data_IF_787306875919
#
_entry.id   IF_787306875919
#
_cell.length_a   1.000
_cell.length_b   1.000
_cell.length_c   1.000
_cell.angle_alpha   90.00
_cell.angle_beta   90.00
_cell.angle_gamma   90.00
#
_symmetry.space_group_name_H-M   'P 1'
#
loop_
_entity.id
_entity.type
_entity.pdbx_description
1 polymer ?
#
# COMPACT_ATOMS: atom_id res chain seq x y z
N UNK A 1 40.55 48.20 9.82
CA UNK A 1 38.88 47.43 10.32
C UNK A 1 38.17 46.71 9.63
N UNK A 2 37.32 48.03 8.47
CA UNK A 2 36.72 47.58 7.23
C UNK A 2 36.82 46.80 6.65
N UNK A 3 38.72 46.12 6.29
CA UNK A 3 38.48 45.53 5.12
C UNK A 3 38.38 43.71 5.68
N UNK A 4 38.75 43.57 7.04
CA UNK A 4 38.30 42.27 7.60
C UNK A 4 36.97 42.08 7.81
N UNK A 5 36.03 42.92 8.03
CA UNK A 5 34.57 43.36 8.02
C UNK A 5 33.97 42.67 6.81
N UNK A 6 34.74 42.81 5.55
CA UNK A 6 34.30 43.11 4.34
C UNK A 6 34.85 41.59 3.53
N UNK A 7 35.60 41.13 4.14
CA UNK A 7 36.31 39.71 4.04
C UNK A 7 35.00 38.86 4.81
N UNK A 8 34.57 38.66 5.64
CA UNK A 8 33.95 37.66 6.14
C UNK A 8 32.56 37.69 5.73
N UNK A 9 31.67 38.74 5.74
CA UNK A 9 31.09 38.87 4.97
C UNK A 9 30.77 38.80 3.79
N UNK A 10 31.63 38.59 2.89
CA UNK A 10 31.81 37.82 1.48
C UNK A 10 32.09 36.29 2.09
N UNK A 11 32.59 35.29 2.94
CA UNK A 11 32.81 34.45 3.34
C UNK A 11 31.33 34.09 3.80
N UNK A 12 30.71 34.85 4.96
CA UNK A 12 29.29 34.46 4.63
C UNK A 12 28.09 34.71 3.39
N UNK A 13 28.26 35.41 2.74
CA UNK A 13 27.43 35.21 1.33
C UNK A 13 27.77 33.87 0.53
N UNK A 14 28.98 33.46 0.25
CA UNK A 14 29.37 32.36 -0.14
C UNK A 14 28.95 31.04 0.49
N UNK A 15 29.10 30.83 1.97
CA UNK A 15 28.41 29.87 2.75
C UNK A 15 27.11 29.60 2.77
N UNK A 16 26.22 31.12 2.42
CA UNK A 16 24.85 30.80 1.99
C UNK A 16 24.45 30.26 0.85
N UNK A 17 25.01 30.75 -0.18
CA UNK A 17 24.75 30.22 -1.74
C UNK A 17 25.02 29.41 -1.13
N UNK A 18 25.81 28.00 -0.87
CA UNK A 18 26.49 27.13 -0.91
C UNK A 18 25.59 25.94 -0.79
N UNK A 19 25.25 26.58 0.63
CA UNK A 19 24.28 25.77 1.45
C UNK A 19 22.53 26.19 0.96
N UNK A 20 22.54 27.02 -0.13
CA UNK A 20 21.13 26.96 -0.80
C UNK A 20 21.36 26.02 -1.90
N UNK A 21 22.30 26.03 -2.81
CA UNK A 21 22.62 25.25 -3.77
C UNK A 21 22.69 23.80 -3.01
N UNK A 22 23.26 23.44 -2.03
CA UNK A 22 22.97 21.86 -2.06
C UNK A 22 21.70 21.16 -1.42
N UNK A 23 21.19 22.23 -0.94
CA UNK A 23 19.75 21.75 -0.45
C UNK A 23 18.77 21.74 -1.76
N UNK A 24 18.63 22.53 -2.89
CA UNK A 24 18.01 22.30 -3.95
C UNK A 24 18.62 21.05 -4.56
N UNK A 25 19.64 20.75 -4.78
CA UNK A 25 20.34 19.51 -5.36
C UNK A 25 19.69 18.30 -4.75
N UNK A 26 19.53 18.48 -3.12
CA UNK A 26 19.31 17.49 -2.32
C UNK A 26 17.48 17.21 -2.71
N UNK A 27 17.11 18.20 -2.57
CA UNK A 27 15.33 18.26 -3.47
C UNK A 27 15.33 17.56 -4.66
N UNK A 28 15.72 18.06 -5.21
CA UNK A 28 16.01 17.74 -6.88
C UNK A 28 15.86 15.88 -6.95
N UNK A 29 17.31 15.63 -5.67
CA UNK A 29 17.52 14.45 -6.08
C UNK A 29 16.42 13.23 -4.71
N UNK A 30 15.74 13.90 -3.91
CA UNK A 30 14.61 13.04 -3.33
C UNK A 30 13.47 13.05 -4.23
N UNK A 31 13.12 13.84 -5.15
CA UNK A 31 12.07 14.02 -6.43
C UNK A 31 12.51 12.89 -7.40
N UNK A 32 13.73 12.96 -7.71
CA UNK A 32 14.24 11.59 -9.29
C UNK A 32 13.76 10.43 -7.75
N UNK A 33 14.13 10.38 -6.90
CA UNK A 33 14.08 8.83 -6.13
C UNK A 33 12.34 8.68 -6.02
N UNK A 34 11.85 9.67 -5.61
CA UNK A 34 10.30 9.57 -5.44
C UNK A 34 9.45 8.98 -6.16
N UNK A 35 9.64 9.59 -7.99
CA UNK A 35 9.50 9.28 -8.89
C UNK A 35 9.79 7.73 -9.81
N UNK A 36 10.59 7.91 -9.25
CA UNK A 36 11.53 6.12 -9.82
C UNK A 36 10.67 4.73 -9.15
N UNK A 37 10.42 5.54 -7.77
CA UNK A 37 9.64 4.35 -7.01
C UNK A 37 8.51 4.42 -7.35
N UNK A 38 7.93 5.29 -6.80
CA UNK A 38 6.24 5.70 -7.81
C UNK A 38 5.87 4.42 -9.07
N UNK A 39 7.04 4.77 -10.05
CA UNK A 39 7.31 3.82 -10.97
C UNK A 39 7.47 2.57 -11.15
N UNK A 40 7.85 2.57 -10.04
CA UNK A 40 8.06 0.91 -9.76
C UNK A 40 7.09 0.12 -9.15
N UNK A 41 6.43 0.69 -8.27
CA UNK A 41 5.31 0.18 -7.67
C UNK A 41 4.20 0.33 -8.42
N UNK A 42 4.06 1.37 -9.45
CA UNK A 42 2.89 1.01 -10.57
C UNK A 42 3.36 0.07 -11.17
N UNK A 43 4.33 -0.58 -11.78
CA UNK A 43 4.68 -1.46 -12.72
C UNK A 43 4.51 -3.08 -11.72
N UNK A 44 5.02 -3.30 -10.64
CA UNK A 44 4.60 -4.31 -9.50
C UNK A 44 3.31 -4.49 -9.34
N UNK A 45 2.52 -3.13 -9.27
CA UNK A 45 1.18 -3.60 -9.18
C UNK A 45 0.42 -4.09 -10.18
N UNK A 46 0.46 -3.75 -11.48
CA UNK A 46 0.46 -4.30 -12.69
C UNK A 46 0.88 -5.74 -13.31
N UNK A 47 2.18 -5.97 -12.85
CA UNK A 47 2.42 -7.61 -12.64
C UNK A 47 1.86 -8.55 -11.68
N UNK A 48 1.22 -7.56 -10.17
CA UNK A 48 0.57 -8.61 -9.27
C UNK A 48 -1.32 -8.92 -9.46
N UNK A 49 -1.89 -7.75 -10.79
CA UNK A 49 -2.98 -8.35 -10.87
C UNK A 49 -3.52 -9.87 -11.35
N UNK A 50 -2.72 -10.90 -11.92
CA UNK A 50 -3.53 -11.77 -12.43
C UNK A 50 -3.62 -12.62 -10.60
N UNK A 51 -2.50 -12.52 -10.04
CA UNK A 51 -2.16 -13.17 -8.38
C UNK A 51 -3.53 -12.77 -7.68
N UNK A 52 -3.95 -11.14 -7.37
CA UNK A 52 -4.88 -10.34 -7.22
C UNK A 52 -5.85 -11.27 -7.74
N UNK A 53 -6.66 -11.50 -8.96
CA UNK A 53 -7.48 -11.68 -9.30
C UNK A 53 -8.22 -13.25 -8.55
N UNK A 54 -6.91 -14.17 -7.67
CA UNK A 54 -7.22 -15.54 -7.61
C UNK A 54 -7.22 -15.20 -6.28
N UNK A 55 -6.24 -14.53 -5.37
CA UNK A 55 -6.11 -14.50 -4.06
C UNK A 55 -6.58 -13.08 -3.48
N UNK A 56 -7.05 -12.53 -3.96
CA UNK A 56 -7.62 -11.65 -3.74
C UNK A 56 -9.14 -11.68 -3.12
N UNK A 57 -9.83 -10.85 -1.61
CA UNK A 57 -10.86 -11.13 -1.21
C UNK A 57 -11.89 -10.06 -1.47
N UNK A 58 -13.09 -9.88 -1.49
CA UNK A 58 -13.80 -9.13 -1.58
C UNK A 58 -13.73 -8.77 -0.13
N UNK A 59 -13.51 -6.74 0.13
CA UNK A 59 -13.51 -6.73 1.56
C UNK A 59 -14.73 -6.67 1.81
N UNK A 60 -15.32 -5.87 3.37
CA UNK A 60 -16.13 -5.83 3.82
C UNK A 60 -16.50 -4.23 3.35
N UNK A 61 -17.93 -3.99 3.05
CA UNK A 61 -18.36 -2.45 2.70
C UNK A 61 -19.49 -1.91 3.77
N UNK A 62 -20.14 -2.69 4.30
CA UNK A 62 -21.00 -2.27 5.36
C UNK A 62 -21.57 -4.01 5.99
N UNK A 63 -21.65 -3.60 7.42
CA UNK A 63 -22.42 -5.19 8.29
C UNK A 63 -22.56 -4.87 9.44
N UNK A 64 -23.66 -4.94 10.12
CA UNK A 64 -24.30 -4.87 11.43
C UNK A 64 -23.45 -5.61 12.43
N UNK A 65 -22.78 -5.10 13.61
CA UNK A 65 -22.15 -6.11 14.54
C UNK A 65 -23.59 -6.16 15.96
N UNK A 66 -22.87 -7.40 16.71
CA UNK A 66 -23.42 -7.53 17.83
C UNK A 66 -22.68 -7.23 18.88
N UNK A 67 -22.90 -7.78 19.94
CA UNK A 67 -22.81 -7.48 21.30
C UNK A 67 -21.36 -8.47 21.95
N UNK A 68 -21.37 -9.23 20.88
CA UNK A 68 -20.24 -10.29 20.53
C UNK A 68 -19.03 -9.84 19.48
N UNK A 69 -19.38 -8.97 18.91
CA UNK A 69 -18.93 -8.60 17.66
C UNK A 69 -18.92 -9.46 15.89
N UNK A 70 -19.84 -10.00 16.20
CA UNK A 70 -20.35 -11.16 15.37
C UNK A 70 -20.90 -10.30 14.18
N UNK A 71 -20.39 -10.07 12.99
CA UNK A 71 -21.35 -9.84 12.05
C UNK A 71 -22.28 -10.27 11.15
N UNK A 72 -23.13 -9.37 10.84
CA UNK A 72 -24.55 -9.68 10.10
C UNK A 72 -24.78 -8.85 9.44
N UNK A 73 -25.90 -9.25 8.06
CA UNK A 73 -26.16 -8.81 7.10
C UNK A 73 -25.01 -7.50 6.43
N UNK A 74 -23.75 -8.73 5.99
CA UNK A 74 -22.79 -8.56 5.09
C UNK A 74 -23.06 -7.89 3.81
N UNK A 75 -22.70 -6.71 3.35
CA UNK A 75 -22.49 -6.21 1.84
C UNK A 75 -21.21 -5.91 1.61
N UNK A 76 -20.73 -6.47 0.54
CA UNK A 76 -19.23 -6.54 0.49
C UNK A 76 -19.03 -5.83 -1.06
N UNK A 77 -17.31 -5.08 -0.88
CA UNK A 77 -17.14 -4.45 -2.10
C UNK A 77 -17.42 -5.57 -3.18
N UNK A 78 -17.72 -5.34 -4.66
CA UNK A 78 -17.51 -6.58 -5.73
C UNK A 78 -16.38 -6.86 -6.32
N UNK A 79 -15.00 -5.76 -6.37
CA UNK A 79 -14.16 -6.24 -6.30
C UNK A 79 -13.00 -7.30 -5.39
N UNK A 80 -12.62 -7.46 -5.80
CA UNK A 80 -11.47 -8.43 -5.06
C UNK A 80 -10.46 -7.35 -4.96
N UNK A 81 -9.98 -7.65 -3.63
CA UNK A 81 -8.41 -6.86 -2.78
C UNK A 81 -7.64 -7.13 -1.98
N UNK A 82 -6.12 -6.96 -1.96
CA UNK A 82 -5.51 -7.70 -1.22
C UNK A 82 -5.20 -6.01 -0.46
N UNK A 83 -4.71 -6.42 1.09
CA UNK A 83 -4.41 -6.03 2.44
C UNK A 83 -2.63 -5.35 2.03
N UNK A 84 -2.21 -4.29 1.76
CA UNK A 84 -0.66 -3.90 1.30
C UNK A 84 -0.35 -3.31 2.55
N UNK A 85 -0.99 -3.09 4.05
CA UNK A 85 -0.87 -2.17 4.58
C UNK A 85 -1.97 -1.37 5.25
N UNK A 86 -1.38 -1.64 7.12
CA UNK A 86 -2.18 -0.63 8.16
C UNK A 86 -2.02 0.85 8.35
N UNK A 87 -2.77 2.15 8.37
CA UNK A 87 -2.14 3.33 8.97
C UNK A 87 -1.97 3.18 10.17
N UNK A 88 -0.63 3.76 10.36
CA UNK A 88 -0.29 3.64 11.84
C UNK A 88 -1.00 5.30 12.78
N UNK A 89 -1.37 5.87 11.90
CA UNK A 89 -2.61 6.78 12.08
C UNK A 89 -3.20 7.35 11.08
N UNK A 90 -4.76 6.77 11.52
CA UNK A 90 -5.47 6.67 10.49
C UNK A 90 -6.25 8.27 10.40
N UNK A 91 -6.73 8.50 9.25
CA UNK A 91 -7.21 9.98 9.23
C UNK A 91 -8.46 10.03 10.24
N UNK A 92 -8.53 11.53 10.81
CA UNK A 92 -9.50 11.99 12.05
C UNK A 92 -11.32 11.44 11.35
N UNK A 93 -11.15 11.47 9.89
CA UNK A 93 -12.53 11.80 9.56
C UNK A 93 -12.77 10.86 8.10
N UNK A 94 -13.93 10.42 7.84
CA UNK A 94 -14.35 10.32 5.91
C UNK A 94 -13.77 11.15 5.34
N UNK A 95 -13.21 11.05 4.12
CA UNK A 95 -13.54 11.77 2.73
C UNK A 95 -15.18 12.52 2.33
N UNK A 96 -15.79 10.93 2.33
CA UNK A 96 -16.96 11.13 2.10
C UNK A 96 -17.73 11.73 2.96
N UNK A 97 -18.23 11.55 4.14
CA UNK A 97 -18.82 12.30 5.26
C UNK A 97 -17.89 12.33 6.25
N UNK A 98 -17.58 13.98 6.57
CA UNK A 98 -16.80 14.46 7.62
C UNK A 98 -17.56 14.49 9.04
N UNK A 99 -18.38 13.46 9.21
CA UNK A 99 -18.69 13.18 10.90
C UNK A 99 -19.23 12.23 11.21
N UNK A 100 -18.32 11.34 10.06
CA UNK A 100 -17.74 9.83 10.51
C UNK A 100 -16.17 9.77 10.68
N UNK A 101 -16.18 9.59 12.23
CA UNK A 101 -14.41 8.97 12.37
C UNK A 101 -14.14 8.22 11.87
N UNK A 102 -12.97 7.80 11.58
CA UNK A 102 -12.17 6.50 10.83
C UNK A 102 -11.83 5.83 12.03
N UNK A 103 -12.07 4.83 12.23
CA UNK A 103 -11.55 3.59 13.49
C UNK A 103 -10.27 3.03 12.89
N UNK A 104 -9.99 2.80 11.53
CA UNK A 104 -9.53 1.58 10.86
C UNK A 104 -8.93 2.02 9.55
N UNK A 105 -7.74 2.21 8.86
CA UNK A 105 -6.89 2.60 7.52
C UNK A 105 -6.50 1.25 7.47
N UNK A 106 -6.80 1.06 6.42
CA UNK A 106 -5.77 0.15 5.37
C UNK A 106 -5.34 0.82 4.19
N UNK A 107 -4.50 0.64 3.62
CA UNK A 107 -3.78 0.41 1.80
C UNK A 107 -3.94 -0.87 1.53
N UNK A 108 -4.93 -1.17 0.35
CA UNK A 108 -5.26 -1.96 -0.36
C UNK A 108 -4.97 -1.82 -2.05
N UNK A 109 -5.33 -2.92 -2.94
CA UNK A 109 -5.21 -3.05 -3.99
C UNK A 109 -5.81 -3.61 -4.79
N UNK A 110 -6.33 -3.52 -5.49
CA UNK A 110 -7.85 -4.34 -6.40
C UNK A 110 -7.13 -5.15 -7.27
N UNK A 111 -7.66 -6.42 -7.97
CA UNK A 111 -7.42 -7.07 -9.15
C UNK A 111 -7.49 -6.12 -10.19
N UNK A 112 -7.46 -4.51 -10.17
CA UNK A 112 -7.33 -3.74 -11.72
C UNK A 112 -6.28 -2.96 -11.60
N UNK A 113 -5.10 -3.48 -10.23
CA UNK A 113 -3.73 -2.86 -10.09
C UNK A 113 -4.30 -1.42 -9.24
N UNK A 114 -5.11 -1.14 -8.68
CA UNK A 114 -5.45 0.44 -8.70
C UNK A 114 -5.21 0.87 -7.01
N UNK A 115 -4.77 1.53 -6.33
CA UNK A 115 -4.71 1.31 -5.01
C UNK A 115 -5.45 1.85 -4.12
N UNK A 116 -6.50 2.11 -3.35
CA UNK A 116 -7.17 3.20 -2.70
C UNK A 116 -6.84 2.80 -0.85
N UNK A 117 -7.73 3.79 -0.07
CA UNK A 117 -7.47 3.54 1.16
C UNK A 117 -9.11 3.07 1.45
N UNK A 118 -8.93 1.98 2.11
CA UNK A 118 -10.03 1.83 2.60
C UNK A 118 -10.71 2.18 4.20
N UNK A 119 -11.02 2.97 4.45
CA UNK A 119 -11.55 3.53 6.12
C UNK A 119 -12.75 2.70 6.28
N UNK A 120 -12.61 2.08 7.74
CA UNK A 120 -13.65 1.43 8.18
C UNK A 120 -14.00 2.59 9.20
N UNK A 121 -15.48 2.84 9.94
CA UNK A 121 -16.20 3.85 10.74
C UNK A 121 -16.86 2.27 11.43
N UNK A 122 -17.14 2.56 12.68
CA UNK A 122 -18.29 1.67 13.46
C UNK A 122 -18.34 2.69 14.67
N UNK A 123 -19.92 2.78 15.00
CA UNK A 123 -20.35 3.65 15.54
C UNK A 123 -21.31 3.18 17.05
N UNK A 124 -20.65 1.46 17.33
CA UNK A 124 -21.34 0.70 18.23
C UNK A 124 -22.19 -0.44 17.98
N UNK A 125 -22.84 -0.42 16.20
CA UNK A 125 -23.76 -1.40 15.93
C UNK A 125 -23.44 -1.54 14.85
N UNK A 126 -22.77 -0.58 13.82
CA UNK A 126 -22.63 -0.62 12.48
C UNK A 126 -21.52 -0.30 11.91
N UNK A 127 -20.91 -1.45 11.57
CA UNK A 127 -19.37 -0.79 10.45
C UNK A 127 -19.67 -0.91 9.24
N UNK A 128 -19.14 0.20 8.64
CA UNK A 128 -19.14 0.92 7.53
C UNK A 128 -17.92 1.28 6.73
N UNK A 129 -17.87 1.58 5.38
CA UNK A 129 -16.94 1.87 5.52
C UNK A 129 -16.73 2.63 3.81
N UNK A 130 -15.60 3.00 3.37
CA UNK A 130 -15.28 3.82 1.99
C UNK A 130 -13.75 3.48 1.72
N UNK A 131 -13.89 3.61 0.27
CA UNK A 131 -13.41 3.04 -0.26
C UNK A 131 -12.27 4.71 -0.95
N UNK A 132 -11.61 4.99 -1.05
CA UNK A 132 -10.85 6.37 -1.32
C UNK A 132 -9.85 5.98 -2.31
N UNK A 133 -9.75 6.74 -3.53
CA UNK A 133 -8.88 6.18 -4.25
C UNK A 133 -7.53 6.90 -4.13
N UNK A 134 -6.30 6.06 -4.49
CA UNK A 134 -5.09 6.55 -3.96
C UNK A 134 -3.99 6.18 -5.31
N UNK A 135 -3.39 7.14 -5.87
CA UNK A 135 -2.62 7.02 -6.72
C UNK A 135 -1.03 6.23 -6.33
N UNK A 136 -0.22 6.03 -7.15
CA UNK A 136 1.18 5.38 -6.12
C UNK A 136 1.99 6.33 -5.37
N UNK A 137 2.25 7.33 -5.75
CA UNK A 137 3.05 8.09 -5.16
C UNK A 137 2.27 8.59 -3.56
N UNK A 138 0.92 9.03 -3.48
CA UNK A 138 0.08 9.22 -2.46
C UNK A 138 0.35 7.72 -1.37
N UNK A 139 0.05 6.79 -1.79
CA UNK A 139 0.27 5.38 -1.76
C UNK A 139 1.72 4.98 -0.76
N UNK A 140 2.77 5.63 -1.46
CA UNK A 140 4.05 5.24 -0.39
C UNK A 140 4.44 6.65 0.52
N UNK A 141 3.61 7.48 0.04
CA UNK A 141 4.20 8.71 1.00
C UNK A 141 3.16 8.52 2.36
N UNK A 142 2.30 8.03 1.87
CA UNK A 142 1.19 7.57 3.25
C UNK A 142 1.43 6.27 4.15
N UNK A 143 1.86 5.32 3.60
CA UNK A 143 2.24 4.21 3.99
C UNK A 143 3.79 3.44 4.16
N UNK A 144 4.64 4.30 3.32
CA UNK A 144 6.02 3.94 3.19
C UNK A 144 6.11 2.59 2.16
N UNK A 145 7.51 2.03 2.55
CA UNK A 145 7.97 1.64 1.39
C UNK A 145 7.41 -0.15 1.90
N UNK A 146 6.81 -0.14 2.71
CA UNK A 146 6.43 -1.46 3.51
C UNK A 146 5.54 -1.71 2.31
N UNK A 147 4.45 -0.91 1.81
CA UNK A 147 3.76 -1.62 1.03
C UNK A 147 4.13 -2.25 -0.24
N UNK A 148 5.25 -1.59 -0.97
CA UNK A 148 6.04 -2.56 -1.81
C UNK A 148 6.39 -3.91 -1.61
N UNK A 149 7.10 -4.03 -0.27
CA UNK A 149 7.45 -5.49 0.37
C UNK A 149 6.37 -6.35 0.54
N UNK A 150 4.89 -6.31 0.80
CA UNK A 150 3.92 -6.57 1.46
C UNK A 150 3.25 -6.97 -0.23
N UNK A 151 3.12 -6.03 -1.21
CA UNK A 151 2.94 -6.23 -2.85
C UNK A 151 3.99 -7.48 -3.25
N UNK A 152 5.18 -7.33 -3.10
CA UNK A 152 6.76 -8.58 -3.74
C UNK A 152 5.82 -10.06 -2.56
N UNK A 153 5.83 -9.98 -1.29
CA UNK A 153 5.68 -10.68 -0.19
C UNK A 153 4.26 -12.14 -1.29
N UNK A 154 3.38 -11.16 -1.09
CA UNK A 154 1.75 -11.37 -1.53
C UNK A 154 2.19 -12.36 -2.99
N UNK A 155 2.99 -12.10 -3.99
CA UNK A 155 3.67 -12.70 -5.16
C UNK A 155 4.19 -14.18 -5.15
N UNK A 156 5.03 -14.02 -3.89
CA UNK A 156 6.16 -14.89 -3.78
C UNK A 156 5.61 -15.66 -2.76
N UNK A 157 4.53 -15.72 -2.07
CA UNK A 157 3.83 -16.68 -1.73
C UNK A 157 2.93 -17.12 -2.49
N UNK A 158 2.11 -16.79 -2.87
CA UNK A 158 1.55 -17.28 -4.14
C UNK A 158 2.18 -18.62 -5.20
N UNK A 159 3.90 -17.95 -5.85
CA UNK A 159 4.77 -18.56 -6.39
C UNK A 159 4.91 -19.47 -5.76
N UNK A 160 5.19 -19.81 -4.38
CA UNK A 160 5.40 -21.00 -3.72
C UNK A 160 4.07 -21.45 -3.57
N UNK A 161 3.12 -21.76 -3.36
CA UNK A 161 2.07 -22.18 -3.15
C UNK A 161 2.16 -22.95 -4.46
N UNK A 162 1.57 -22.59 -5.63
CA UNK A 162 2.01 -22.64 -6.93
C UNK A 162 2.90 -24.23 -6.88
N UNK A 163 4.20 -23.68 -6.77
CA UNK A 163 5.13 -24.60 -6.85
C UNK A 163 4.94 -26.01 -6.14
N UNK A 164 4.70 -25.83 -4.95
CA UNK A 164 4.00 -26.98 -4.01
C UNK A 164 2.58 -27.74 -3.97
N UNK A 165 2.03 -27.21 -4.88
CA UNK A 165 1.04 -27.58 -5.57
C UNK A 165 1.25 -28.39 -6.82
N UNK A 166 1.88 -28.30 -7.62
CA UNK A 166 2.67 -29.54 -8.85
C UNK A 166 3.47 -30.25 -8.04
N UNK A 167 4.49 -30.03 -7.16
CA UNK A 167 4.65 -31.00 -6.79
C UNK A 167 4.25 -32.20 -6.00
N UNK A 168 3.29 -31.89 -5.79
CA UNK A 168 2.13 -32.60 -5.13
C UNK A 168 1.00 -33.76 -6.07
N UNK A 169 1.17 -32.76 -7.36
CA UNK A 169 0.06 -33.38 -8.10
C UNK A 169 1.45 -34.41 -9.24
N UNK A 170 2.57 -34.31 -9.53
CA UNK A 170 3.14 -34.78 -10.26
C UNK A 170 3.63 -36.52 -9.07
N UNK A 171 3.62 -36.16 -7.93
CA UNK A 171 3.90 -37.45 -7.27
C UNK A 171 2.65 -38.22 -6.63
N UNK A 172 1.25 -37.90 -6.99
CA UNK A 172 0.31 -38.45 -7.25
C UNK A 172 0.16 -38.97 -8.21
N UNK A 173 0.62 -38.56 -9.50
CA UNK A 173 0.72 -38.57 -10.56
C UNK A 173 1.20 -40.27 -10.64
N UNK A 174 2.74 -39.80 -10.13
CA UNK A 174 3.28 -41.29 -10.26
C UNK A 174 2.94 -42.06 -9.57
N UNK A 175 2.07 -42.13 -8.07
CA UNK A 175 1.66 -43.39 -8.08
C UNK A 175 0.37 -43.63 -8.55
N UNK A 176 0.09 -43.13 -9.87
CA UNK A 176 -1.13 -43.59 -10.29
C UNK A 176 -0.42 -44.38 -11.66
N UNK A 177 0.71 -43.90 -12.06
CA UNK A 177 0.87 -44.61 -13.26
C UNK A 177 2.27 -45.57 -13.26
N UNK A 178 2.67 -45.34 -11.69
CA UNK A 178 3.76 -46.76 -11.36
C UNK A 178 3.02 -48.02 -11.08
N UNK A 179 1.62 -47.97 -10.71
CA UNK A 179 0.97 -49.32 -10.92
C UNK A 179 0.62 -50.08 -12.07
N UNK A 180 0.79 -49.38 -13.10
CA UNK A 180 0.48 -50.43 -14.55
C UNK A 180 1.73 -51.09 -14.92
N UNK A 181 1.95 -52.33 -14.68
CA UNK A 181 3.02 -53.29 -15.17
C UNK A 181 3.26 -53.46 -16.26
#
# INVERSE_FOLDING_TARGET
MVKIMDEIETGIKKLEQKIQELHEKGDLLSQEIRDHDTELLTRMAKSAVPVVKIVGLNMLRKGKQDTKGEIYDPAYYPQKMIILGKAAEPAAFRPDNPQMPVTDQFCVMSEEGKFYDLMYSFDGFLTDSYLNPLDAKTAIEHYGYDIMFMLYRAMHDYLKGEEALVEALEKVMGYIFASEP
#
